data_IF_225840229609
#
_entry.id   IF_225840229609
#
_cell.length_a   1.000
_cell.length_b   1.000
_cell.length_c   1.000
_cell.angle_alpha   90.00
_cell.angle_beta   90.00
_cell.angle_gamma   90.00
#
_symmetry.space_group_name_H-M   'P 1'
#
loop_
_entity.id
_entity.type
_entity.pdbx_description
1 polymer ?
#
# COMPACT_ATOMS: atom_id res chain seq x y z
N UNK A 1 31.10 11.38 12.67
CA UNK A 1 30.75 11.76 11.31
C UNK A 1 31.19 10.19 10.18
N UNK A 2 30.01 9.21 10.16
CA UNK A 2 30.51 8.66 9.26
C UNK A 2 30.78 8.93 8.03
N UNK A 3 31.41 8.54 6.88
CA UNK A 3 30.78 8.95 5.51
C UNK A 3 29.50 9.20 4.18
N UNK A 4 28.70 8.63 5.21
CA UNK A 4 27.19 8.36 4.95
C UNK A 4 26.80 9.88 5.24
N UNK A 5 26.68 10.90 6.01
CA UNK A 5 26.17 11.94 6.46
C UNK A 5 26.30 13.31 5.50
N UNK A 6 27.73 12.83 4.37
CA UNK A 6 27.75 14.25 3.93
C UNK A 6 27.46 14.31 2.37
N UNK A 7 27.09 12.57 2.24
CA UNK A 7 26.00 12.29 0.56
C UNK A 7 24.15 12.80 1.03
N UNK A 8 24.08 13.26 2.38
CA UNK A 8 22.90 12.99 2.35
C UNK A 8 21.98 14.84 2.60
N UNK A 9 21.61 15.14 1.79
CA UNK A 9 20.59 16.61 1.88
C UNK A 9 19.54 16.51 2.81
N UNK A 10 20.09 17.01 3.93
CA UNK A 10 18.81 17.00 4.78
C UNK A 10 17.75 18.45 4.63
N UNK A 11 17.97 19.45 3.49
CA UNK A 11 16.71 19.85 3.14
C UNK A 11 15.66 19.24 2.31
N UNK A 12 16.43 18.33 1.72
CA UNK A 12 15.44 17.63 0.94
C UNK A 12 14.43 16.75 2.07
N UNK A 13 15.19 15.98 2.74
CA UNK A 13 14.42 15.16 3.51
C UNK A 13 13.18 15.88 4.38
N UNK A 14 13.59 17.19 5.12
CA UNK A 14 13.09 18.22 5.50
C UNK A 14 11.84 18.94 4.67
N UNK A 15 11.94 18.75 3.59
CA UNK A 15 10.83 19.66 2.32
C UNK A 15 9.70 17.94 2.48
N UNK A 16 9.98 16.90 2.64
CA UNK A 16 8.96 15.58 2.86
C UNK A 16 8.72 15.76 4.08
N UNK A 17 9.28 15.35 4.97
CA UNK A 17 8.47 16.05 6.47
C UNK A 17 7.55 16.78 6.30
N UNK A 18 7.66 17.72 5.81
CA UNK A 18 6.98 19.63 6.03
C UNK A 18 5.14 18.49 5.09
N UNK A 19 5.77 18.21 3.67
CA UNK A 19 4.61 17.99 2.87
C UNK A 19 3.86 17.07 3.80
N UNK A 20 4.45 15.56 4.18
CA UNK A 20 3.98 14.73 5.05
C UNK A 20 3.14 15.06 6.60
N UNK A 21 3.77 16.23 7.01
CA UNK A 21 2.97 16.61 8.22
C UNK A 21 1.17 17.18 7.80
N UNK A 22 0.81 16.94 6.51
CA UNK A 22 -0.56 17.63 6.35
C UNK A 22 -1.46 16.13 5.95
N UNK A 23 -2.41 16.18 6.58
CA UNK A 23 -3.36 15.04 6.40
C UNK A 23 -4.59 15.78 6.22
N UNK A 24 -5.72 14.42 6.53
CA UNK A 24 -6.96 14.62 6.08
C UNK A 24 -8.18 15.32 6.83
N UNK A 25 -7.56 15.52 8.90
CA UNK A 25 -8.31 15.69 9.75
C UNK A 25 -7.25 17.52 9.43
N UNK A 26 -6.63 17.65 9.05
CA UNK A 26 -5.89 18.86 9.15
C UNK A 26 -5.63 19.48 7.32
N UNK A 27 -6.48 19.38 6.36
CA UNK A 27 -6.42 20.37 4.97
C UNK A 27 -5.73 21.92 4.74
N UNK A 28 -5.99 22.36 6.16
CA UNK A 28 -5.46 23.43 6.19
C UNK A 28 -4.66 23.97 7.27
N UNK A 29 -3.39 23.25 7.95
CA UNK A 29 -3.16 23.82 8.68
C UNK A 29 -2.05 25.30 8.97
N UNK A 30 -2.37 25.60 10.31
CA UNK A 30 -0.92 26.98 10.43
C UNK A 30 0.38 26.13 9.96
N UNK A 31 1.17 27.52 10.55
CA UNK A 31 2.65 27.15 10.23
C UNK A 31 3.35 26.19 11.90
N UNK A 32 2.41 26.76 12.78
CA UNK A 32 2.55 26.03 14.67
C UNK A 32 2.46 24.58 14.18
N UNK A 33 1.33 24.38 13.54
CA UNK A 33 1.45 22.93 13.92
C UNK A 33 1.55 22.05 12.53
N UNK A 34 2.37 22.27 11.08
CA UNK A 34 3.04 21.99 10.67
C UNK A 34 4.74 21.56 10.98
N UNK A 35 4.99 23.22 11.82
CA UNK A 35 5.88 22.76 12.43
C UNK A 35 5.87 21.56 13.64
N UNK A 36 5.02 21.38 14.34
CA UNK A 36 5.06 20.79 15.28
C UNK A 36 5.62 19.10 14.94
N UNK A 37 4.27 19.12 13.93
CA UNK A 37 4.06 17.48 13.40
C UNK A 37 5.25 17.27 12.57
N UNK A 38 6.35 18.38 11.97
CA UNK A 38 7.31 17.92 11.21
C UNK A 38 8.37 17.70 12.30
N UNK A 39 8.38 17.90 13.63
CA UNK A 39 9.10 17.79 14.36
C UNK A 39 10.52 19.14 14.25
N UNK A 40 10.02 20.49 13.59
CA UNK A 40 11.53 20.84 13.15
C UNK A 40 10.83 22.90 13.20
N UNK A 41 11.77 23.64 13.64
CA UNK A 41 11.80 24.59 13.88
C UNK A 41 10.95 25.67 12.80
N UNK A 42 10.32 26.48 13.77
CA UNK A 42 8.96 27.58 12.97
C UNK A 42 9.72 28.11 11.73
N UNK A 43 11.41 28.91 11.94
CA UNK A 43 11.74 29.50 10.60
C UNK A 43 12.09 28.30 9.67
N UNK A 44 12.48 27.29 9.92
CA UNK A 44 12.73 26.10 8.79
C UNK A 44 11.71 25.57 8.49
N UNK A 45 10.47 25.32 9.07
CA UNK A 45 9.16 25.42 8.04
C UNK A 45 9.15 26.41 7.40
N UNK A 46 8.63 27.75 7.78
CA UNK A 46 8.68 28.65 6.97
C UNK A 46 9.13 28.96 5.77
N UNK A 47 10.56 28.55 5.61
CA UNK A 47 11.48 28.68 4.68
C UNK A 47 11.20 27.28 3.50
N UNK A 48 10.75 26.18 3.76
CA UNK A 48 10.32 24.89 3.58
C UNK A 48 8.68 25.82 3.00
N UNK A 49 7.85 26.18 3.41
CA UNK A 49 6.93 26.21 2.70
C UNK A 49 6.73 27.62 1.67
N UNK A 50 7.68 28.54 1.98
CA UNK A 50 8.01 29.85 0.81
C UNK A 50 8.67 28.91 -0.46
N UNK A 51 9.03 27.94 -0.34
CA UNK A 51 10.03 26.88 -1.28
C UNK A 51 9.20 26.17 -2.12
N UNK A 52 8.18 25.73 -1.64
CA UNK A 52 7.28 24.61 -1.81
C UNK A 52 5.92 25.29 -2.59
N UNK A 53 6.35 26.29 -1.57
CA UNK A 53 4.98 27.51 -2.76
C UNK A 53 5.25 28.21 -4.03
N UNK A 54 6.37 28.08 -4.09
CA UNK A 54 6.78 28.86 -5.01
C UNK A 54 7.38 27.52 -6.24
N UNK A 55 7.35 26.14 -5.85
CA UNK A 55 7.45 24.83 -6.38
C UNK A 55 5.80 24.48 -6.98
N UNK A 56 4.92 25.31 -6.33
CA UNK A 56 3.44 25.22 -6.21
C UNK A 56 3.05 23.93 -5.97
N UNK A 57 3.76 23.35 -4.82
CA UNK A 57 2.72 22.46 -4.44
C UNK A 57 2.35 22.45 -2.63
N UNK A 58 2.34 23.80 -2.38
CA UNK A 58 1.37 24.46 -1.41
C UNK A 58 0.53 26.13 -1.69
N UNK A 59 0.27 26.45 -1.31
CA UNK A 59 -0.76 27.31 -1.13
C UNK A 59 -0.95 28.11 -0.25
N UNK A 60 -0.52 29.27 0.40
CA UNK A 60 -0.38 29.61 1.82
C UNK A 60 -1.84 31.18 1.83
N UNK A 61 -2.74 31.28 2.70
CA UNK A 61 -3.42 31.88 2.82
C UNK A 61 -3.59 32.73 4.36
N UNK A 62 -3.51 33.50 4.99
CA UNK A 62 -4.04 34.04 6.28
C UNK A 62 -3.28 33.46 7.62
N UNK A 63 -2.05 33.03 7.31
CA UNK A 63 -0.99 32.34 7.70
C UNK A 63 -1.09 30.74 7.64
N UNK A 64 -1.82 30.04 6.99
CA UNK A 64 -2.47 28.94 7.44
C UNK A 64 -1.98 28.20 5.84
N UNK A 65 -1.71 27.16 5.66
CA UNK A 65 -1.39 26.08 4.53
C UNK A 65 -2.28 25.59 4.20
N UNK A 66 -2.29 25.01 2.99
CA UNK A 66 -2.46 23.53 2.25
C UNK A 66 -2.24 23.05 0.54
N UNK A 67 -2.19 21.90 0.90
CA UNK A 67 -1.19 20.80 -0.47
C UNK A 67 -2.56 21.54 -1.60
N UNK A 68 -1.53 21.68 -2.80
CA UNK A 68 -2.18 21.37 -4.14
C UNK A 68 -2.57 20.45 -5.18
N UNK A 69 -3.21 20.20 -5.84
CA UNK A 69 -3.06 19.25 -6.65
C UNK A 69 -2.01 18.36 -7.17
N UNK A 70 -0.98 19.42 -7.71
CA UNK A 70 0.02 19.70 -7.85
C UNK A 70 1.06 18.36 -7.43
N UNK A 71 1.23 17.80 -5.75
CA UNK A 71 1.39 16.89 -5.00
C UNK A 71 1.34 15.98 -6.02
N UNK A 72 -0.46 15.53 -6.56
CA UNK A 72 -0.44 14.06 -7.00
C UNK A 72 0.71 13.75 -8.16
N UNK A 73 1.36 14.85 -9.08
CA UNK A 73 1.84 14.37 -10.26
C UNK A 73 3.49 14.00 -9.84
N UNK A 74 3.88 13.93 -8.79
CA UNK A 74 4.83 12.91 -8.25
C UNK A 74 4.66 11.73 -8.29
N UNK A 75 3.45 11.34 -7.59
CA UNK A 75 2.66 10.16 -7.68
C UNK A 75 2.51 9.46 -8.73
N UNK A 76 1.89 10.18 -9.83
CA UNK A 76 1.61 10.07 -11.29
C UNK A 76 2.80 9.63 -11.86
N UNK A 77 4.41 9.71 -12.04
CA UNK A 77 5.08 9.65 -12.42
C UNK A 77 6.05 7.78 -11.91
N UNK A 78 5.39 7.51 -10.93
CA UNK A 78 5.42 6.39 -10.44
C UNK A 78 4.91 5.62 -11.18
N UNK A 79 3.28 6.06 -11.81
CA UNK A 79 1.99 5.21 -11.93
C UNK A 79 2.85 4.92 -13.52
N UNK A 80 3.03 6.50 -14.50
CA UNK A 80 3.43 6.42 -15.64
C UNK A 80 4.68 5.41 -16.36
N UNK A 81 5.70 5.45 -14.83
CA UNK A 81 7.04 4.45 -15.34
C UNK A 81 6.49 2.87 -15.29
N UNK A 82 5.82 2.74 -14.53
CA UNK A 82 5.41 1.39 -14.08
C UNK A 82 3.85 0.82 -14.62
N UNK A 83 4.25 -0.14 -15.90
CA UNK A 83 3.77 -0.45 -16.97
C UNK A 83 2.32 -1.54 -16.55
N UNK A 84 2.93 -2.06 -14.78
CA UNK A 84 2.05 -2.83 -13.75
C UNK A 84 0.98 -2.55 -13.65
N UNK A 85 0.64 -0.89 -13.45
CA UNK A 85 -0.43 -0.33 -12.79
C UNK A 85 -1.49 -0.11 -13.98
N UNK A 86 -0.84 0.52 -15.10
CA UNK A 86 -1.79 0.75 -16.64
C UNK A 86 -2.59 -0.82 -16.85
N UNK A 87 -1.93 -1.84 -17.20
CA UNK A 87 -2.52 -3.21 -17.54
C UNK A 87 -3.12 -3.49 -16.21
N UNK A 88 -3.08 -3.33 -14.68
CA UNK A 88 -3.89 -3.99 -13.61
C UNK A 88 -4.98 -3.31 -13.84
N UNK A 89 -5.31 -2.44 -14.37
CA UNK A 89 -6.62 -1.59 -14.10
C UNK A 89 -7.72 -2.65 -14.72
N UNK A 90 -7.91 -2.82 -16.04
CA UNK A 90 -8.79 -4.19 -16.83
C UNK A 90 -9.31 -4.97 -15.61
N UNK A 91 -7.94 -5.71 -15.36
CA UNK A 91 -7.52 -6.64 -14.15
C UNK A 91 -8.56 -6.53 -13.00
N UNK A 92 -8.57 -5.68 -12.65
CA UNK A 92 -8.94 -4.89 -10.97
C UNK A 92 -10.52 -4.83 -11.30
N UNK A 93 -10.79 -4.70 -12.57
CA UNK A 93 -12.28 -4.18 -12.99
C UNK A 93 -12.83 -5.61 -13.06
N UNK A 94 -13.15 -6.62 -13.70
CA UNK A 94 -13.40 -8.14 -13.77
C UNK A 94 -13.43 -8.63 -12.25
N UNK A 95 -12.27 -8.47 -11.76
CA UNK A 95 -12.81 -8.84 -10.52
C UNK A 95 -13.86 -8.07 -9.48
N UNK A 96 -13.85 -6.58 -9.48
CA UNK A 96 -14.75 -6.31 -8.69
C UNK A 96 -16.16 -6.18 -9.28
N UNK A 97 -15.86 -6.24 -10.88
CA UNK A 97 -17.75 -6.54 -11.56
C UNK A 97 -17.90 -8.19 -11.04
N UNK A 98 -17.29 -9.22 -11.05
CA UNK A 98 -17.19 -10.47 -10.65
C UNK A 98 -18.35 -10.51 -8.88
N UNK A 99 -17.17 -10.15 -8.74
CA UNK A 99 -17.09 -10.24 -6.67
C UNK A 99 -18.26 -9.40 -6.20
N UNK A 100 -18.55 -8.11 -6.99
CA UNK A 100 -19.11 -6.71 -6.47
C UNK A 100 -17.97 -6.54 -4.88
N UNK A 101 -17.02 -6.77 -5.02
CA UNK A 101 -16.08 -6.26 -4.18
C UNK A 101 -15.09 -5.22 -4.61
N UNK A 102 -14.10 -4.11 -3.77
CA UNK A 102 -13.10 -3.48 -4.14
C UNK A 102 -11.81 -4.51 -4.87
N UNK A 103 -11.31 -4.05 -5.92
CA UNK A 103 -10.47 -4.84 -6.30
C UNK A 103 -9.13 -4.41 -6.19
N UNK A 104 -7.68 -4.57 -6.20
CA UNK A 104 -6.59 -3.70 -6.09
C UNK A 104 -5.62 -3.93 -6.56
N UNK A 105 -4.48 -3.44 -6.83
CA UNK A 105 -2.99 -3.85 -7.34
C UNK A 105 -2.46 -3.45 -5.55
N UNK A 106 -1.33 -4.44 -4.86
CA UNK A 106 -0.42 -3.71 -3.97
C UNK A 106 1.23 -4.20 -4.49
N UNK A 107 1.53 -3.68 -3.87
CA UNK A 107 2.74 -3.40 -4.52
C UNK A 107 3.70 -3.32 -2.93
N UNK A 108 5.11 -4.31 -2.73
CA UNK A 108 5.79 -3.87 -1.44
C UNK A 108 6.40 -2.94 -2.25
N UNK A 109 6.44 -2.38 -0.49
CA UNK A 109 7.41 -1.36 -0.20
C UNK A 109 8.33 -1.30 1.19
N UNK A 110 9.36 -1.90 1.59
CA UNK A 110 10.09 -2.11 2.65
C UNK A 110 8.89 -3.09 3.40
N UNK A 111 8.70 -2.99 4.83
CA UNK A 111 7.47 -3.95 5.47
C UNK A 111 6.34 -3.32 4.96
N UNK A 112 5.98 -2.32 4.46
CA UNK A 112 4.41 -2.13 4.10
C UNK A 112 3.97 -3.20 2.41
N UNK A 113 2.97 -2.92 2.56
CA UNK A 113 2.31 -2.93 0.83
C UNK A 113 1.20 -1.79 0.70
N UNK A 114 2.16 -1.40 -0.33
CA UNK A 114 1.32 -0.26 -0.74
C UNK A 114 -0.05 -0.21 -2.23
N UNK A 115 -0.77 0.42 -1.75
CA UNK A 115 -2.00 0.20 -2.80
C UNK A 115 -1.34 1.36 -4.32
N UNK A 116 -1.46 -0.12 -5.04
CA UNK A 116 -1.18 0.76 -6.40
C UNK A 116 -1.45 1.12 -7.19
N UNK A 117 -2.98 0.77 -7.63
CA UNK A 117 -4.27 0.81 -8.29
C UNK A 117 -5.53 0.07 -7.36
N UNK A 118 -6.14 0.86 -8.11
CA UNK A 118 -7.90 0.29 -7.24
C UNK A 118 -9.06 0.65 -8.20
N UNK A 119 -10.18 -0.25 -7.96
CA UNK A 119 -11.64 -0.44 -8.39
C UNK A 119 -12.36 -0.51 -6.95
N UNK A 120 -12.86 0.66 -6.77
CA UNK A 120 -13.67 0.85 -5.60
C UNK A 120 -15.74 0.12 -5.93
N UNK A 121 -16.10 -0.31 -5.32
CA UNK A 121 -17.46 0.02 -4.71
C UNK A 121 -17.94 0.74 -4.71
N UNK A 122 -19.37 0.80 -4.89
CA UNK A 122 -19.81 2.16 -3.86
C UNK A 122 -20.96 1.27 -3.42
N UNK A 123 -20.48 1.54 -1.79
CA UNK A 123 -21.55 0.93 -0.98
C UNK A 123 -21.36 2.20 0.08
N UNK A 124 -22.54 1.82 0.97
CA UNK A 124 -22.53 2.39 2.53
C UNK A 124 -22.16 2.08 3.49
N UNK A 125 -21.23 0.99 3.67
CA UNK A 125 -20.33 0.21 4.23
C UNK A 125 -19.38 -0.03 3.89
N UNK A 126 -18.28 0.76 3.19
CA UNK A 126 -17.25 0.50 2.07
C UNK A 126 -15.60 0.53 3.07
N UNK A 127 -15.14 -0.56 2.92
CA UNK A 127 -13.57 -0.70 3.00
C UNK A 127 -12.62 0.97 2.51
N UNK A 128 -12.48 1.82 3.10
CA UNK A 128 -12.29 3.27 2.61
C UNK A 128 -10.55 3.15 2.72
N UNK A 129 -10.20 2.70 1.48
CA UNK A 129 -8.68 2.54 1.01
C UNK A 129 -8.70 3.59 -0.38
N UNK A 130 -7.54 4.47 -0.47
CA UNK A 130 -7.01 5.25 -1.39
C UNK A 130 -5.92 4.85 -1.91
N UNK A 131 -5.23 4.99 -3.13
CA UNK A 131 -3.78 4.85 -3.50
C UNK A 131 -2.87 5.57 -3.04
N UNK A 132 -1.84 4.85 -2.39
CA UNK A 132 -0.87 5.32 -1.68
C UNK A 132 -1.34 4.89 -0.36
N UNK A 133 -2.27 4.61 0.14
CA UNK A 133 -2.21 3.92 1.63
C UNK A 133 -1.43 2.62 1.70
N UNK A 134 -0.75 2.63 2.34
CA UNK A 134 0.51 1.70 3.28
C UNK A 134 -0.28 0.97 4.39
N UNK A 135 -0.09 -0.72 4.50
CA UNK A 135 -0.57 -1.35 5.30
C UNK A 135 0.92 -2.58 5.63
N UNK A 136 0.76 -3.15 6.70
CA UNK A 136 1.74 -3.68 7.25
C UNK A 136 1.60 -5.11 6.24
N UNK A 137 3.11 -5.60 6.13
CA UNK A 137 2.74 -6.76 5.24
C UNK A 137 2.97 -8.43 5.95
N UNK A 138 2.83 -8.06 7.12
CA UNK A 138 2.47 -9.37 8.22
C UNK A 138 1.22 -9.24 8.56
N UNK A 139 0.42 -8.57 8.35
CA UNK A 139 -0.67 -8.57 8.99
C UNK A 139 -1.85 -9.02 7.67
N UNK A 140 -1.33 -8.83 6.53
CA UNK A 140 -2.10 -8.88 5.41
C UNK A 140 -2.03 -10.36 4.24
N UNK A 141 -3.30 -10.29 3.68
CA UNK A 141 -2.91 -11.29 2.55
C UNK A 141 -2.20 -11.04 1.52
N UNK A 142 -2.48 -9.66 1.20
CA UNK A 142 -1.37 -8.96 0.00
C UNK A 142 0.27 -9.26 0.07
N UNK A 143 0.90 -8.53 1.54
CA UNK A 143 1.92 -8.78 2.40
C UNK A 143 2.47 -10.19 2.21
N UNK A 144 1.51 -11.36 2.46
CA UNK A 144 1.64 -12.82 2.91
C UNK A 144 2.00 -13.17 1.04
N UNK A 145 1.33 -13.02 0.11
CA UNK A 145 1.59 -12.94 -1.23
C UNK A 145 2.82 -12.51 -1.92
N UNK A 146 3.44 -11.68 -1.64
CA UNK A 146 4.01 -10.57 -2.08
C UNK A 146 5.55 -11.91 -1.19
N UNK A 147 5.46 -11.80 -0.12
CA UNK A 147 6.77 -12.40 0.41
C UNK A 147 7.15 -14.13 0.43
N UNK A 148 6.23 -14.89 0.04
CA UNK A 148 5.97 -16.14 0.20
C UNK A 148 7.06 -16.27 -0.99
N UNK A 149 6.98 -15.96 -1.83
CA UNK A 149 8.23 -16.76 -3.29
C UNK A 149 9.02 -15.43 -3.06
N UNK A 150 9.44 -14.42 -2.38
CA UNK A 150 10.70 -13.58 -2.33
C UNK A 150 11.98 -13.89 -1.61
N UNK A 151 12.78 -13.83 -2.46
CA UNK A 151 14.33 -14.02 -1.64
C UNK A 151 14.36 -13.60 -0.08
N UNK A 152 14.86 -14.93 0.78
CA UNK A 152 14.80 -14.63 2.14
C UNK A 152 15.77 -13.68 2.66
N UNK A 153 16.04 -12.85 1.97
CA UNK A 153 16.70 -11.53 2.68
C UNK A 153 15.80 -10.49 2.40
N UNK A 154 15.10 -10.53 1.61
CA UNK A 154 13.28 -9.61 1.25
C UNK A 154 12.32 -9.73 2.62
N UNK A 155 12.39 -11.13 2.92
CA UNK A 155 11.78 -11.61 4.59
C UNK A 155 12.45 -11.60 5.41
N UNK A 156 13.45 -11.47 5.24
CA UNK A 156 14.11 -10.99 6.80
C UNK A 156 14.20 -9.48 7.30
N UNK A 157 14.47 -8.42 6.02
CA UNK A 157 14.38 -7.37 6.49
C UNK A 157 12.80 -6.84 6.59
N UNK A 158 11.90 -7.68 5.74
CA UNK A 158 10.63 -7.57 6.34
C UNK A 158 9.89 -7.53 7.92
N UNK A 159 10.94 -8.80 8.23
CA UNK A 159 10.60 -9.56 9.86
C UNK A 159 11.02 -8.35 10.47
N UNK A 160 12.57 -7.80 10.22
CA UNK A 160 13.32 -6.87 11.06
C UNK A 160 12.35 -5.32 11.43
N UNK A 161 11.81 -5.10 10.40
CA UNK A 161 11.43 -4.01 9.96
C UNK A 161 10.07 -4.07 10.93
N UNK A 162 9.35 -5.25 10.82
CA UNK A 162 8.13 -5.48 11.37
C UNK A 162 7.63 -5.05 12.97
N UNK A 163 6.63 -4.24 12.94
CA UNK A 163 6.82 -4.37 14.77
C UNK A 163 5.56 -5.25 15.50
N UNK A 164 4.95 -6.50 14.67
CA UNK A 164 3.85 -7.26 14.92
C UNK A 164 2.97 -7.18 16.01
N UNK A 165 2.31 -5.78 15.44
CA UNK A 165 1.19 -5.28 16.65
C UNK A 165 -0.26 -6.04 16.24
N UNK A 166 -0.96 -5.97 17.43
CA UNK A 166 -2.69 -6.80 17.14
C UNK A 166 -2.98 -5.72 16.73
N UNK A 167 -3.32 -6.10 15.29
CA UNK A 167 -4.29 -4.65 14.75
C UNK A 167 -5.47 -5.62 14.71
N UNK A 168 -5.49 -6.31 14.59
CA UNK A 168 -7.24 -7.39 14.53
C UNK A 168 -7.48 -8.12 15.70
N UNK A 169 -8.75 -8.80 15.58
CA UNK A 169 -8.53 -10.07 16.85
C UNK A 169 -7.85 -11.62 16.70
N UNK A 170 -7.27 -11.61 14.98
CA UNK A 170 -6.62 -12.72 14.99
C UNK A 170 -5.50 -12.55 14.50
N UNK A 171 -4.21 -11.41 14.27
CA UNK A 171 -3.37 -10.60 14.03
C UNK A 171 -2.08 -11.92 14.42
N UNK A 172 -1.64 -12.38 13.53
CA UNK A 172 -0.31 -13.10 13.61
C UNK A 172 0.61 -12.17 14.75
N UNK A 173 1.07 -13.01 15.72
CA UNK A 173 1.96 -12.09 16.60
C UNK A 173 4.04 -12.21 16.41
N UNK A 174 4.35 -13.12 15.91
CA UNK A 174 5.94 -13.46 15.86
C UNK A 174 6.38 -13.74 14.06
N UNK A 175 7.12 -13.73 14.19
CA UNK A 175 7.75 -13.97 12.41
C UNK A 175 8.22 -15.57 12.08
N UNK A 176 7.94 -16.26 13.13
CA UNK A 176 7.48 -17.99 12.95
C UNK A 176 6.16 -18.38 12.73
N UNK A 177 5.21 -17.57 13.04
CA UNK A 177 3.76 -17.66 12.66
C UNK A 177 4.05 -17.09 11.62
N UNK A 178 3.81 -15.75 11.06
CA UNK A 178 4.37 -15.14 9.81
C UNK A 178 5.27 -16.18 8.36
N UNK A 179 6.09 -17.65 8.89
CA UNK A 179 6.99 -18.09 7.84
C UNK A 179 5.95 -19.35 8.12
N UNK A 180 5.03 -19.75 8.81
CA UNK A 180 4.06 -20.82 8.83
C UNK A 180 3.01 -20.55 7.69
N UNK A 181 2.35 -18.76 8.04
CA UNK A 181 1.20 -18.44 6.94
C UNK A 181 2.06 -18.71 5.63
N UNK A 182 3.34 -18.58 5.50
CA UNK A 182 3.71 -18.06 3.80
C UNK A 182 3.82 -19.71 3.12
N UNK A 183 4.21 -20.34 4.22
CA UNK A 183 4.46 -21.66 3.71
C UNK A 183 3.02 -22.45 3.28
N UNK A 184 1.87 -21.73 3.87
CA UNK A 184 0.42 -22.23 3.33
C UNK A 184 0.29 -21.17 1.93
N UNK A 185 0.74 -20.24 1.85
CA UNK A 185 0.19 -19.31 0.75
C UNK A 185 1.04 -20.46 -0.42
N UNK A 186 2.76 -20.61 -0.19
CA UNK A 186 2.82 -21.45 -0.91
C UNK A 186 2.27 -22.97 -2.03
N UNK A 187 1.73 -23.32 -1.04
CA UNK A 187 0.62 -24.36 -0.89
C UNK A 187 -0.83 -24.12 -1.75
N UNK A 188 -1.03 -22.87 -1.56
CA UNK A 188 -2.36 -22.36 -2.03
C UNK A 188 -2.50 -21.70 -3.00
N UNK A 189 -0.98 -21.01 -3.68
CA UNK A 189 -1.08 -20.38 -4.63
C UNK A 189 -1.89 -18.51 -4.51
N UNK A 190 -2.22 -18.73 -2.88
CA UNK A 190 -2.72 -17.72 -3.01
C UNK A 190 -3.20 -17.66 -1.30
N UNK A 191 -2.99 -15.91 -0.94
CA UNK A 191 -3.06 -15.63 0.78
C UNK A 191 -4.60 -15.50 0.97
N UNK A 192 -4.96 -16.01 2.19
CA UNK A 192 -6.27 -15.28 2.74
C UNK A 192 -5.68 -15.21 4.32
N UNK A 193 -6.48 -13.65 4.53
CA UNK A 193 -6.33 -13.58 5.60
C UNK A 193 -8.19 -12.91 6.46
N UNK A 194 -8.68 -13.12 7.74
CA UNK A 194 -10.02 -13.11 8.33
C UNK A 194 -8.99 -12.01 9.71
N UNK A 195 -9.77 -11.28 9.65
CA UNK A 195 -9.55 -10.45 11.14
C UNK A 195 -8.13 -9.66 11.75
N UNK A 196 -7.18 -9.89 10.81
CA UNK A 196 -5.93 -9.64 11.35
C UNK A 196 -5.98 -8.28 10.85
N UNK A 197 -6.12 -7.30 9.88
CA UNK A 197 -5.63 -6.20 10.10
C UNK A 197 -6.76 -5.31 10.70
N UNK A 198 -8.02 -5.35 10.53
CA UNK A 198 -9.01 -4.86 11.53
C UNK A 198 -10.15 -6.11 11.61
N UNK A 199 -11.18 -5.69 12.80
CA UNK A 199 -12.03 -6.58 12.68
C UNK A 199 -12.90 -6.19 11.99
N UNK A 200 -13.82 -7.24 11.26
CA UNK A 200 -14.46 -7.67 9.92
C UNK A 200 -14.31 -7.87 8.82
N UNK A 201 -12.79 -7.56 8.80
CA UNK A 201 -12.64 -7.78 7.63
C UNK A 201 -11.90 -9.27 6.92
N UNK A 202 -11.84 -9.59 5.79
CA UNK A 202 -11.41 -10.52 5.18
C UNK A 202 -10.60 -10.20 3.79
N UNK A 203 -9.39 -10.39 3.66
CA UNK A 203 -9.19 -10.33 2.19
C UNK A 203 -8.23 -11.19 1.49
N UNK A 204 -8.17 -11.41 0.10
CA UNK A 204 -7.88 -12.30 -0.80
C UNK A 204 -6.18 -11.92 -1.25
N UNK A 205 -5.31 -12.54 -1.83
CA UNK A 205 -4.38 -11.64 -2.71
C UNK A 205 -3.74 -13.09 -3.10
N UNK A 206 -3.87 -12.48 -5.15
CA UNK A 206 -2.79 -13.89 -5.45
C UNK A 206 -1.90 -12.81 -6.44
N UNK A 207 -0.37 -13.93 -6.35
CA UNK A 207 0.57 -13.12 -6.76
C UNK A 207 0.60 -12.54 -8.43
N UNK A 208 1.26 -11.31 -8.79
CA UNK A 208 1.81 -11.14 -10.17
C UNK A 208 3.01 -11.18 -10.45
N UNK A 209 3.13 -12.07 -11.89
CA UNK A 209 5.02 -12.22 -12.49
C UNK A 209 5.07 -11.19 -13.60
N UNK A 210 6.66 -10.96 -13.60
CA UNK A 210 6.59 -10.70 -14.92
C UNK A 210 7.42 -11.77 -15.50
N UNK A 211 8.08 -11.02 -16.56
CA UNK A 211 8.75 -12.06 -17.84
C UNK A 211 9.81 -13.24 -17.27
N UNK A 212 10.46 -12.61 -15.86
CA UNK A 212 11.89 -13.38 -15.27
C UNK A 212 10.79 -14.05 -14.52
N UNK A 213 9.56 -14.16 -14.06
CA UNK A 213 9.22 -14.93 -13.24
C UNK A 213 9.45 -14.59 -11.37
N UNK A 214 9.79 -13.13 -11.75
CA UNK A 214 9.75 -12.40 -10.07
C UNK A 214 8.25 -12.22 -9.81
N UNK A 215 7.68 -12.08 -8.78
CA UNK A 215 6.25 -11.62 -8.08
C UNK A 215 6.78 -9.95 -8.03
N UNK A 216 6.16 -9.45 -8.84
CA UNK A 216 5.77 -7.68 -8.92
C UNK A 216 4.74 -6.81 -7.86
N UNK A 217 3.61 -7.73 -8.18
CA UNK A 217 2.84 -7.61 -7.46
C UNK A 217 1.62 -8.49 -6.92
N UNK A 218 0.84 -7.87 -6.41
CA UNK A 218 -0.33 -8.88 -6.35
C UNK A 218 -2.05 -7.76 -6.61
N UNK A 219 -2.83 -8.88 -7.43
CA UNK A 219 -3.89 -8.61 -7.19
C UNK A 219 -4.98 -8.67 -5.81
N UNK A 220 -5.82 -8.14 -5.58
CA UNK A 220 -5.92 -8.31 -4.43
C UNK A 220 -7.75 -8.15 -4.12
N UNK A 221 -8.62 -8.92 -3.09
CA UNK A 221 -9.93 -8.25 -3.42
C UNK A 221 -10.13 -8.38 -1.47
N UNK A 222 -10.78 -7.81 -1.12
CA UNK A 222 -11.32 -7.75 0.19
C UNK A 222 -13.10 -7.37 0.17
N UNK A 223 -13.73 -8.29 1.49
CA UNK A 223 -15.02 -8.57 1.57
C UNK A 223 -15.26 -7.98 3.00
N UNK A 224 -16.59 -7.87 3.66
CA UNK A 224 -16.99 -7.61 4.86
C UNK A 224 -17.34 -9.18 5.86
N UNK A 225 -16.75 -9.77 6.93
CA UNK A 225 -17.59 -10.56 7.45
C UNK A 225 -19.01 -10.65 7.77
N UNK A 226 -19.83 -9.74 7.72
CA UNK A 226 -21.21 -9.56 8.22
C UNK A 226 -22.03 -10.03 6.33
N UNK A 227 -20.72 -10.29 5.48
CA UNK A 227 -21.62 -10.67 4.61
C UNK A 227 -20.88 -11.87 3.54
N UNK A 228 -19.97 -12.53 3.99
CA UNK A 228 -18.97 -13.59 3.73
C UNK A 228 -18.52 -14.21 5.26
N UNK A 229 -18.46 -15.27 4.97
CA UNK A 229 -17.42 -16.37 5.66
C UNK A 229 -15.85 -16.56 4.86
N UNK A 230 -14.91 -16.74 5.69
CA UNK A 230 -13.49 -16.62 4.71
C UNK A 230 -13.59 -17.98 3.80
N UNK A 231 -14.28 -19.23 4.86
CA UNK A 231 -14.61 -20.04 3.55
C UNK A 231 -15.45 -19.60 2.23
N UNK A 232 -16.77 -18.96 2.38
CA UNK A 232 -17.85 -18.84 1.33
C UNK A 232 -16.78 -17.50 0.49
N UNK A 233 -16.03 -16.74 1.22
CA UNK A 233 -15.20 -15.78 0.60
C UNK A 233 -14.58 -16.23 -0.78
N UNK A 234 -13.63 -17.01 0.03
CA UNK A 234 -12.67 -17.95 -0.59
C UNK A 234 -13.30 -18.95 -2.32
N UNK A 235 -14.14 -19.74 -2.01
CA UNK A 235 -14.94 -20.33 -2.96
C UNK A 235 -15.13 -19.23 -4.41
N UNK A 236 -15.99 -18.21 -3.79
CA UNK A 236 -16.56 -17.05 -4.55
C UNK A 236 -15.94 -16.71 -5.27
N UNK A 237 -14.41 -16.07 -4.84
CA UNK A 237 -13.81 -14.80 -4.93
C UNK A 237 -12.58 -15.36 -5.40
N UNK A 238 -11.44 -16.96 -4.99
CA UNK A 238 -10.23 -17.16 -5.43
C UNK A 238 -10.41 -17.39 -6.87
N UNK A 239 -10.75 -18.13 -7.94
CA UNK A 239 -11.05 -18.11 -9.14
C UNK A 239 -10.99 -17.26 -10.41
N UNK A 240 -11.52 -16.05 -9.62
CA UNK A 240 -11.50 -14.46 -10.63
C UNK A 240 -10.37 -13.87 -9.85
N UNK A 241 -9.60 -13.93 -8.84
CA UNK A 241 -9.15 -13.36 -8.22
C UNK A 241 -7.48 -13.94 -8.33
N UNK A 242 -7.45 -15.06 -8.79
CA UNK A 242 -5.99 -16.06 -9.72
C UNK A 242 -6.19 -15.85 -11.04
N UNK A 243 -7.33 -16.31 -11.67
CA UNK A 243 -7.45 -15.35 -12.81
C UNK A 243 -6.81 -14.07 -13.34
N UNK A 244 -7.52 -13.07 -12.96
CA UNK A 244 -7.00 -11.52 -12.86
C UNK A 244 -5.40 -11.96 -12.63
N UNK A 245 -5.20 -12.08 -11.72
CA UNK A 245 -3.60 -12.34 -11.59
C UNK A 245 -2.29 -12.72 -12.61
N UNK A 246 -3.16 -13.99 -13.16
CA UNK A 246 -2.79 -14.77 -14.43
C UNK A 246 -2.49 -13.95 -15.53
N UNK A 247 -3.66 -13.35 -15.86
CA UNK A 247 -3.94 -12.71 -17.22
C UNK A 247 -3.10 -11.32 -16.79
N UNK A 248 -2.67 -10.66 -15.79
CA UNK A 248 -1.99 -9.80 -15.84
C UNK A 248 -0.30 -9.79 -15.84
N UNK A 249 0.14 -11.08 -15.03
CA UNK A 249 1.13 -11.97 -15.32
C UNK A 249 1.57 -11.59 -16.96
N UNK A 250 0.35 -12.16 -17.30
CA UNK A 250 0.60 -12.82 -19.33
C UNK A 250 1.18 -11.24 -19.66
N UNK A 251 -0.14 -10.51 -19.15
CA UNK A 251 0.06 -9.26 -19.89
C UNK A 251 1.86 -8.24 -19.85
N UNK A 252 2.67 -8.71 -18.32
CA UNK A 252 3.91 -8.60 -18.12
C UNK A 252 4.95 -9.49 -18.50
N UNK A 253 4.28 -10.37 -19.97
CA UNK A 253 5.11 -11.50 -20.45
C UNK A 253 5.63 -12.16 -19.52
N UNK A 254 4.92 -12.83 -18.85
CA UNK A 254 4.70 -14.11 -17.66
C UNK A 254 4.99 -15.37 -18.99
N UNK A 255 5.44 -16.27 -19.14
CA UNK A 255 5.11 -17.31 -20.03
C UNK A 255 4.37 -18.60 -19.36
N UNK A 256 4.57 -18.47 -18.27
CA UNK A 256 3.91 -19.71 -17.26
C UNK A 256 4.92 -20.96 -16.70
#
# INVERSE_FOLDING_TARGET
>A
MTESDRDYIQSIERGFAVLLAFDAQRPNPTLAELATEAGLSRPAVRRILLTLQKLGYVAGSGGRWSLTPRVLSIGQHYSESHALIEAAMPRLLEVAEKTQESASLGVLDGADVVYAARVPVRRIMSINVSVGTRVPAYATSMGRALLAWAPADVVERVVAESTFEKLGPETIGTAAELERELAKVREQGFALTSEELEKGLISLAAPVHDAGGTVVGVVACSTSSARNTPAQFREQAVPCVLAAAAALSADMGFAG
#
